data_IF_777384448497
#
_entry.id   IF_777384448497
#
_cell.length_a   1.000
_cell.length_b   1.000
_cell.length_c   1.000
_cell.angle_alpha   90.00
_cell.angle_beta   90.00
_cell.angle_gamma   90.00
#
_symmetry.space_group_name_H-M   'P 1'
#
loop_
_entity.id
_entity.type
_entity.pdbx_description
1 polymer ?
#
# COMPACT_ATOMS: atom_id res chain seq x y z
N UNK A 1 9.34 16.42 -2.10
CA UNK A 1 8.26 16.25 -3.01
C UNK A 1 8.28 14.59 -2.89
N UNK A 2 6.41 14.08 -2.66
CA UNK A 2 6.70 12.75 -2.77
C UNK A 2 6.82 11.97 -3.78
N UNK A 3 7.15 10.76 -4.34
CA UNK A 3 7.06 10.56 -5.61
C UNK A 3 7.23 9.41 -5.47
N UNK A 4 7.27 8.02 -6.62
CA UNK A 4 6.71 6.40 -6.11
C UNK A 4 8.34 5.76 -7.63
N UNK A 5 8.76 5.05 -7.39
CA UNK A 5 9.41 4.66 -8.15
C UNK A 5 9.89 3.37 -8.18
N UNK A 6 9.53 2.37 -9.51
CA UNK A 6 9.27 1.08 -9.41
C UNK A 6 10.13 0.57 -8.75
N UNK A 7 10.22 -0.82 -8.33
CA UNK A 7 10.89 -1.78 -8.58
C UNK A 7 11.98 -2.38 -8.63
N UNK A 8 13.65 -2.10 -9.13
CA UNK A 8 14.16 -2.28 -9.71
C UNK A 8 15.60 -2.66 -9.01
N UNK A 9 16.57 -2.80 -10.19
CA UNK A 9 17.98 -3.49 -9.31
C UNK A 9 18.80 -2.74 -7.99
N UNK A 10 18.15 -1.14 -8.22
CA UNK A 10 19.21 -0.76 -7.73
C UNK A 10 18.18 -0.20 -6.25
N UNK A 11 16.88 -0.67 -6.28
CA UNK A 11 16.16 -0.03 -4.93
C UNK A 11 15.77 -1.22 -3.87
N UNK A 12 15.95 -2.24 -4.68
CA UNK A 12 15.06 -3.66 -4.19
C UNK A 12 15.58 -4.22 -2.70
N UNK A 13 16.06 -3.88 -2.12
CA UNK A 13 17.02 -4.06 -0.69
C UNK A 13 17.58 -3.03 -0.38
N UNK A 14 16.60 -1.80 -0.17
CA UNK A 14 17.13 -0.44 0.80
C UNK A 14 16.62 -0.75 2.47
N UNK A 15 16.48 -1.94 3.01
CA UNK A 15 16.37 -2.23 4.28
C UNK A 15 15.50 -1.72 5.16
N UNK A 16 14.12 -1.24 4.53
CA UNK A 16 13.00 -0.07 4.69
C UNK A 16 12.01 -0.86 5.48
N UNK A 17 11.95 -0.53 6.68
CA UNK A 17 10.79 -1.34 7.78
C UNK A 17 10.38 -0.60 8.79
N UNK A 18 9.35 -1.19 9.02
CA UNK A 18 8.33 -0.34 10.39
C UNK A 18 8.50 -0.87 11.46
N UNK A 19 8.16 -0.05 12.37
CA UNK A 19 8.59 0.13 13.88
C UNK A 19 8.67 -1.17 14.62
N UNK A 20 9.04 -1.50 15.49
CA UNK A 20 8.99 -2.86 16.15
C UNK A 20 7.31 -3.01 16.52
N UNK A 21 6.50 -2.10 16.96
CA UNK A 21 5.42 -2.43 17.92
C UNK A 21 4.39 -2.20 16.20
N UNK A 22 4.58 -2.70 14.85
CA UNK A 22 3.43 -2.73 13.91
C UNK A 22 4.17 -4.11 13.17
N UNK A 23 5.18 -4.62 13.72
CA UNK A 23 5.31 -6.09 12.50
C UNK A 23 4.63 -6.65 12.45
N UNK A 24 3.52 -6.79 13.55
CA UNK A 24 2.51 -7.89 13.09
C UNK A 24 1.24 -7.30 12.62
N UNK A 25 1.19 -6.09 11.96
CA UNK A 25 0.47 -5.57 11.08
C UNK A 25 0.90 -6.07 9.62
N UNK A 26 1.85 -6.10 9.35
CA UNK A 26 2.48 -5.78 7.65
C UNK A 26 3.44 -6.71 7.70
N UNK A 27 3.63 -7.25 6.47
CA UNK A 27 4.34 -8.27 6.10
C UNK A 27 6.03 -7.58 5.85
N UNK A 28 7.01 -7.95 6.06
CA UNK A 28 8.42 -7.37 5.37
C UNK A 28 8.67 -7.20 4.25
N UNK A 29 9.65 -6.39 3.44
CA UNK A 29 9.49 -6.18 2.55
C UNK A 29 9.86 -6.69 1.45
N UNK A 30 10.65 -7.85 1.86
CA UNK A 30 10.97 -9.27 1.06
C UNK A 30 9.75 -9.93 0.98
N UNK A 31 8.53 -10.27 1.53
CA UNK A 31 7.66 -11.10 1.48
C UNK A 31 6.80 -10.36 0.67
N UNK A 32 6.95 -8.84 0.92
CA UNK A 32 5.90 -8.31 0.01
C UNK A 32 6.70 -8.38 -1.60
N UNK A 33 7.98 -8.09 -2.07
CA UNK A 33 8.03 -8.27 -3.14
C UNK A 33 8.07 -9.55 -3.64
N UNK A 34 7.68 -10.16 -3.19
CA UNK A 34 7.56 -12.03 -3.52
C UNK A 34 6.09 -12.02 -4.21
N UNK A 35 5.76 -11.43 -3.30
CA UNK A 35 4.18 -11.42 -3.44
C UNK A 35 3.58 -10.08 -4.84
N UNK A 36 4.44 -9.12 -4.79
CA UNK A 36 4.42 -8.73 -6.03
C UNK A 36 4.71 -9.48 -7.28
N UNK A 37 5.87 -10.43 -7.38
CA UNK A 37 6.02 -11.49 -8.01
C UNK A 37 4.79 -12.34 -8.27
N UNK A 38 4.55 -12.89 -7.55
CA UNK A 38 3.17 -13.97 -7.13
C UNK A 38 2.25 -13.64 -8.42
N UNK A 39 1.85 -12.20 -8.00
CA UNK A 39 1.14 -11.76 -8.63
C UNK A 39 1.16 -10.86 -10.06
N UNK A 40 1.88 -11.32 -10.10
CA UNK A 40 2.83 -10.50 -11.92
C UNK A 40 2.05 -10.69 -13.29
N UNK A 41 0.87 -11.78 -12.79
CA UNK A 41 -0.28 -11.78 -13.77
C UNK A 41 -1.14 -10.81 -13.93
N UNK A 42 -1.52 -10.09 -12.65
CA UNK A 42 -2.81 -9.27 -12.54
C UNK A 42 -2.26 -8.30 -11.96
N UNK A 43 -1.26 -7.73 -13.55
CA UNK A 43 -0.18 -6.44 -12.86
C UNK A 43 -0.14 -5.48 -12.11
N UNK A 44 0.16 -7.00 -10.94
CA UNK A 44 1.39 -6.04 -9.79
C UNK A 44 2.31 -5.12 -10.07
N UNK A 45 2.24 -4.17 -9.10
CA UNK A 45 3.03 -3.09 -9.64
C UNK A 45 3.55 -3.06 -7.81
N UNK A 46 5.07 -3.36 -7.46
CA UNK A 46 5.95 -2.27 -6.23
C UNK A 46 6.52 -1.26 -6.65
N UNK A 47 6.67 -0.47 -5.38
CA UNK A 47 7.23 0.84 -5.78
C UNK A 47 7.82 1.28 -4.47
N UNK A 48 9.03 2.00 -4.56
CA UNK A 48 9.59 2.50 -3.23
C UNK A 48 8.95 3.67 -3.42
N UNK A 49 8.98 4.28 -2.03
CA UNK A 49 8.12 5.79 -2.03
C UNK A 49 9.63 6.53 -1.49
N UNK A 50 9.88 7.59 -2.56
CA UNK A 50 10.93 8.60 -2.37
C UNK A 50 10.31 10.18 -1.63
N UNK A 51 11.30 10.84 -1.04
CA UNK A 51 11.10 12.44 -0.68
C UNK A 51 11.92 12.95 -1.41
N UNK A 52 11.97 13.58 -2.70
CA UNK A 52 13.16 14.22 -3.38
C UNK A 52 14.13 12.79 -3.05
N UNK A 53 15.14 12.98 -2.46
CA UNK A 53 16.46 11.84 -2.46
C UNK A 53 16.27 10.77 -1.24
N UNK A 54 15.76 10.88 -0.31
CA UNK A 54 15.48 9.42 0.71
C UNK A 54 14.80 8.94 0.11
N UNK A 55 14.78 7.34 0.56
CA UNK A 55 13.42 6.78 0.37
C UNK A 55 12.71 5.96 1.76
N UNK A 56 11.48 6.49 2.31
CA UNK A 56 11.31 6.69 3.27
C UNK A 56 9.69 5.46 3.27
N UNK A 57 9.23 4.64 2.20
CA UNK A 57 8.75 3.50 2.65
C UNK A 57 8.36 2.77 0.87
N UNK A 58 7.74 1.79 1.40
CA UNK A 58 7.49 1.05 0.08
C UNK A 58 6.07 0.81 -0.11
N UNK A 59 5.44 0.16 -1.54
CA UNK A 59 4.37 -0.64 -1.16
C UNK A 59 3.97 -0.98 -2.67
N UNK A 60 2.88 -2.04 -2.96
CA UNK A 60 2.79 -2.46 -3.97
C UNK A 60 1.05 -2.66 -4.04
N UNK A 61 0.04 -2.74 -4.92
CA UNK A 61 -1.01 -2.99 -5.71
C UNK A 61 -0.91 -3.50 -6.74
N UNK A 62 -2.20 -4.45 -7.15
CA UNK A 62 -2.49 -5.43 -8.18
C UNK A 62 -3.87 -5.25 -8.58
N UNK A 63 -4.48 -5.84 -9.93
CA UNK A 63 -5.72 -6.16 -10.33
C UNK A 63 -6.54 -7.30 -9.51
N UNK A 64 -7.17 -7.06 -9.07
CA UNK A 64 -8.46 -7.87 -7.92
C UNK A 64 -9.58 -8.23 -9.30
N UNK A 65 -9.68 -8.90 -9.89
CA UNK A 65 -10.91 -9.24 -10.81
C UNK A 65 -12.49 -9.61 -9.93
N UNK A 66 -11.53 -10.33 -9.21
CA UNK A 66 -12.61 -11.00 -8.29
C UNK A 66 -13.84 -10.30 -7.98
N UNK A 67 -13.59 -8.81 -7.00
CA UNK A 67 -13.91 -7.58 -6.60
C UNK A 67 -14.04 -6.90 -7.59
N UNK A 68 -13.56 -6.83 -8.92
CA UNK A 68 -13.58 -5.63 -10.04
C UNK A 68 -13.06 -4.35 -9.62
N UNK A 69 -11.98 -4.39 -9.17
CA UNK A 69 -11.26 -3.95 -8.51
C UNK A 69 -9.49 -3.41 -8.44
N UNK A 70 -8.98 -2.31 -8.33
CA UNK A 70 -7.54 -2.63 -7.66
C UNK A 70 -7.42 -2.87 -6.47
N UNK A 71 -6.37 -3.67 -5.74
CA UNK A 71 -5.75 -4.00 -4.46
C UNK A 71 -4.36 -3.51 -4.38
N UNK A 72 -4.92 -2.46 -3.38
CA UNK A 72 -4.13 -1.89 -2.62
C UNK A 72 -3.12 -2.98 -1.36
N UNK A 73 -2.27 -3.76 -1.93
CA UNK A 73 -2.17 -5.16 -0.95
C UNK A 73 -1.23 -4.46 -0.01
N UNK A 74 -0.34 -3.47 0.06
CA UNK A 74 0.51 -3.01 0.85
C UNK A 74 1.08 -1.94 0.66
N UNK A 75 1.37 -0.88 1.96
CA UNK A 75 2.04 0.44 2.35
C UNK A 75 2.59 0.61 3.36
N UNK A 76 3.95 1.04 3.48
CA UNK A 76 4.09 1.37 4.93
C UNK A 76 4.97 2.19 4.35
N UNK A 77 5.46 3.40 5.68
CA UNK A 77 6.05 4.05 6.07
C UNK A 77 7.53 3.81 6.73
N UNK A 78 8.67 3.60 6.31
CA UNK A 78 10.24 3.43 7.60
C UNK A 78 9.90 4.05 9.16
N UNK A 79 9.93 3.15 9.65
CA UNK A 79 9.89 3.66 11.28
C UNK A 79 10.73 4.79 11.59
N UNK A 80 11.53 5.29 10.61
CA UNK A 80 12.50 6.89 11.00
C UNK A 80 11.90 7.81 10.11
N UNK A 81 10.90 7.65 8.98
CA UNK A 81 9.94 8.67 8.66
C UNK A 81 8.27 8.66 8.72
N UNK A 82 7.75 8.11 10.30
CA UNK A 82 6.63 8.59 10.44
C UNK A 82 6.20 9.33 11.16
N UNK A 83 5.18 9.60 11.21
CA UNK A 83 4.22 10.79 11.73
C UNK A 83 4.94 12.06 10.75
N UNK A 84 4.86 12.09 9.56
CA UNK A 84 5.33 13.17 9.21
C UNK A 84 4.17 13.13 7.43
N UNK A 85 3.37 12.81 7.67
CA UNK A 85 2.48 12.62 6.38
C UNK A 85 2.25 11.96 5.30
N UNK A 86 3.75 11.27 5.12
CA UNK A 86 4.14 10.45 4.24
C UNK A 86 3.54 9.19 3.50
N UNK A 87 2.65 9.12 4.68
CA UNK A 87 1.83 7.62 4.67
C UNK A 87 0.36 7.90 3.81
N UNK A 88 0.01 9.42 3.76
CA UNK A 88 -1.11 10.17 3.15
C UNK A 88 -0.91 10.23 2.01
N UNK A 89 0.73 11.21 1.48
CA UNK A 89 0.53 11.55 0.44
C UNK A 89 0.85 10.07 -0.55
N UNK A 90 1.64 9.05 -0.21
CA UNK A 90 1.92 8.42 -0.89
C UNK A 90 0.70 7.03 -1.27
N UNK A 91 -0.15 7.54 -0.30
CA UNK A 91 -1.86 6.41 -0.40
C UNK A 91 -2.10 7.91 -1.65
N UNK A 92 -2.16 8.49 -1.79
CA UNK A 92 -2.84 9.57 -2.71
C UNK A 92 -2.46 9.30 -4.42
N UNK A 93 -0.97 9.13 -4.19
CA UNK A 93 -0.49 9.03 -5.72
C UNK A 93 -0.74 8.14 -6.13
N UNK A 94 -0.88 6.42 -4.84
CA UNK A 94 -1.54 5.53 -6.14
C UNK A 94 -2.90 5.64 -5.87
N UNK A 95 -3.43 5.90 -5.32
CA UNK A 95 -4.89 6.53 -6.04
C UNK A 95 -5.10 7.20 -7.19
N UNK A 96 -4.44 7.96 -7.34
CA UNK A 96 -4.24 8.95 -8.77
C UNK A 96 -3.56 8.23 -9.72
N UNK A 97 -2.94 6.98 -10.00
CA UNK A 97 -2.14 6.41 -10.69
C UNK A 97 -3.39 5.35 -10.83
N UNK A 98 -4.25 4.78 -10.11
CA UNK A 98 -5.10 3.75 -10.26
C UNK A 98 -6.39 4.26 -10.97
N UNK A 99 -6.99 5.74 -11.00
CA UNK A 99 -8.19 6.68 -11.24
C UNK A 99 -7.28 6.70 -12.80
N UNK A 100 -6.28 7.14 -13.16
CA UNK A 100 -5.66 7.19 -14.32
C UNK A 100 -5.43 5.88 -15.18
N UNK A 101 -5.20 4.65 -14.64
CA UNK A 101 -5.42 3.59 -15.49
C UNK A 101 -6.80 3.14 -15.93
N UNK A 102 -7.94 3.32 -15.27
CA UNK A 102 -8.66 3.30 -15.62
C UNK A 102 -9.51 1.61 -15.56
N UNK A 103 -9.08 1.11 -15.39
CA UNK A 103 -9.39 -0.60 -15.22
C UNK A 103 -10.81 -0.60 -14.54
N UNK A 104 -10.57 0.22 -13.62
CA UNK A 104 -11.24 -0.11 -12.36
C UNK A 104 -12.20 0.68 -11.69
N UNK A 105 -13.26 1.02 -11.21
CA UNK A 105 -13.55 2.34 -10.65
C UNK A 105 -13.66 2.19 -9.14
N UNK A 106 -12.81 1.41 -8.47
CA UNK A 106 -13.04 1.15 -7.42
C UNK A 106 -11.66 0.40 -6.68
N UNK A 107 -10.90 0.78 -5.63
CA UNK A 107 -9.94 0.12 -4.70
C UNK A 107 -10.66 -0.91 -3.63
N UNK A 108 -9.52 -1.46 -3.36
CA UNK A 108 -10.11 -2.38 -1.93
C UNK A 108 -8.73 -2.84 -1.80
N UNK A 109 -8.79 -2.74 -0.23
CA UNK A 109 -7.67 -3.09 1.04
C UNK A 109 -8.20 -3.95 1.80
N UNK A 110 -7.23 -4.63 2.21
CA UNK A 110 -7.26 -5.08 3.80
C UNK A 110 -6.37 -4.39 4.88
N UNK A 111 -6.95 -4.38 6.47
CA UNK A 111 -5.87 -4.06 7.35
C UNK A 111 -6.16 -5.00 8.46
N UNK A 112 -5.40 -4.95 9.45
CA UNK A 112 -5.59 -6.04 11.09
C UNK A 112 -5.96 -4.78 11.84
N UNK A 113 -7.57 -5.77 12.25
CA UNK A 113 -8.28 -4.90 13.34
C UNK A 113 -6.78 -4.60 14.84
N UNK A 114 -7.05 -3.32 15.09
CA UNK A 114 -6.52 -3.17 16.49
C UNK A 114 -4.93 -2.02 15.36
N UNK A 115 -4.95 -1.91 14.23
CA UNK A 115 -4.19 -0.73 13.25
C UNK A 115 -5.13 0.73 13.06
N UNK A 116 -5.23 1.46 14.32
CA UNK A 116 -5.51 2.44 14.11
C UNK A 116 -5.06 3.51 13.43
N UNK A 117 -4.15 3.28 13.02
CA UNK A 117 -3.09 4.52 12.17
C UNK A 117 -3.90 4.25 10.92
N UNK A 118 -3.82 2.85 10.43
CA UNK A 118 -4.00 2.41 9.33
C UNK A 118 -5.62 2.91 8.81
N UNK A 119 -6.33 2.31 9.98
CA UNK A 119 -8.02 2.58 9.76
C UNK A 119 -8.17 4.25 9.72
N UNK A 120 -7.24 5.47 10.71
CA UNK A 120 -7.83 6.26 9.97
C UNK A 120 -7.34 7.19 8.79
N UNK A 121 -5.93 6.39 8.69
CA UNK A 121 -5.64 7.13 7.42
C UNK A 121 -6.47 6.81 6.34
N UNK A 122 -7.08 5.10 6.02
CA UNK A 122 -8.11 5.09 4.66
C UNK A 122 -9.66 5.61 4.74
N UNK A 123 -10.05 5.33 5.96
CA UNK A 123 -11.32 6.13 6.38
C UNK A 123 -11.37 7.90 5.78
N UNK A 124 -9.92 8.20 5.98
CA UNK A 124 -9.92 9.65 5.68
C UNK A 124 -9.91 10.11 4.02
N UNK A 125 -9.40 8.72 3.26
CA UNK A 125 -9.84 8.96 1.96
C UNK A 125 -11.08 8.39 1.42
N UNK A 126 -12.14 8.44 2.55
CA UNK A 126 -13.41 7.76 2.43
C UNK A 126 -13.67 5.99 1.81
N UNK A 127 -12.73 5.11 2.22
CA UNK A 127 -12.83 3.97 2.32
C UNK A 127 -13.66 3.58 3.68
N UNK A 128 -14.33 2.44 3.16
CA UNK A 128 -15.76 1.79 4.70
C UNK A 128 -15.43 0.57 4.53
N UNK A 129 -15.55 0.00 5.42
CA UNK A 129 -15.50 -1.50 5.72
C UNK A 129 -16.87 -2.24 4.93
N UNK A 130 -16.38 -3.24 3.84
CA UNK A 130 -17.30 -3.94 3.21
C UNK A 130 -17.52 -5.68 4.23
N UNK A 131 -16.12 -5.73 4.90
CA UNK A 131 -16.31 -7.68 5.34
C UNK A 131 -14.98 -7.71 5.89
N UNK A 132 -15.28 -8.46 6.52
CA UNK A 132 -14.44 -9.12 7.79
C UNK A 132 -13.83 -10.23 7.55
N UNK A 133 -12.92 -11.15 7.59
CA UNK A 133 -12.60 -12.37 8.12
C UNK A 133 -11.39 -12.29 9.34
N UNK A 134 -11.65 -12.78 10.40
CA UNK A 134 -11.12 -13.15 11.84
C UNK A 134 -10.90 -11.81 12.13
N UNK A 135 -9.63 -11.46 12.16
CA UNK A 135 -9.25 -9.97 12.40
C UNK A 135 -8.66 -9.45 11.07
N UNK A 136 -8.86 -9.68 10.07
CA UNK A 136 -8.68 -9.17 8.73
C UNK A 136 -9.98 -8.30 8.42
N UNK A 137 -10.03 -6.85 8.08
CA UNK A 137 -11.02 -5.80 7.87
C UNK A 137 -10.38 -5.42 6.45
N UNK A 138 -11.95 -5.63 5.44
CA UNK A 138 -11.88 -5.52 3.91
C UNK A 138 -12.38 -3.96 3.67
N UNK A 139 -11.68 -3.15 3.14
CA UNK A 139 -12.38 -1.98 2.94
C UNK A 139 -12.40 -1.43 1.34
N UNK A 140 -13.60 -0.45 1.06
CA UNK A 140 -13.84 -0.67 -0.61
C UNK A 140 -13.97 1.35 -0.64
N UNK A 141 -13.43 1.66 -1.64
CA UNK A 141 -13.65 3.23 -2.12
C UNK A 141 -14.22 2.87 -3.61
N UNK A 142 -15.15 3.68 -3.91
CA UNK A 142 -15.43 3.78 -5.17
C UNK A 142 -14.88 5.23 -5.53
N UNK A 143 -14.77 5.26 -6.81
CA UNK A 143 -13.64 6.50 -6.97
C UNK A 143 -14.85 7.13 -7.76
#
# INVERSE_FOLDING_TARGET
>A
MIHLVDINPGNWRLGLKVAESQKHYVSDSYAMLARAYAYREQRSRAFVIYDNEPPVGMGMYHDCPDLDAFDLSQIFIDARYQGKGYGRAATSLVLDAMKKDGKYSKAVLCYIEGNDVAKKLYEGFGFAEIDRDEDEIVMELTF
#
